data_IF_692872702989
#
_entry.id   IF_692872702989
#
_cell.length_a   1.000
_cell.length_b   1.000
_cell.length_c   1.000
_cell.angle_alpha   90.00
_cell.angle_beta   90.00
_cell.angle_gamma   90.00
#
_symmetry.space_group_name_H-M   'P 1'
#
loop_
_entity.id
_entity.type
_entity.pdbx_description
1 polymer ?
#
# COMPACT_ATOMS: atom_id res chain seq x y z
N UNK A 1 41.69 15.25 -25.82
CA UNK A 1 40.40 14.87 -26.37
C UNK A 1 40.36 13.87 -25.31
N UNK A 2 39.78 13.89 -24.44
CA UNK A 2 39.21 12.32 -23.53
C UNK A 2 37.74 11.84 -24.27
N UNK A 3 37.52 10.87 -24.40
CA UNK A 3 36.57 10.70 -25.20
C UNK A 3 35.90 10.02 -23.86
N UNK A 4 34.49 10.27 -23.65
CA UNK A 4 33.68 9.56 -22.63
C UNK A 4 33.43 8.42 -23.40
N UNK A 5 32.69 7.02 -22.80
CA UNK A 5 32.34 6.02 -23.16
C UNK A 5 30.61 6.23 -23.15
N UNK A 6 29.80 6.38 -23.94
CA UNK A 6 28.31 5.85 -24.36
C UNK A 6 28.26 4.46 -24.00
N UNK A 7 28.30 4.41 -22.50
CA UNK A 7 27.45 2.52 -22.21
C UNK A 7 26.64 2.78 -21.57
N UNK A 8 25.70 3.70 -21.29
CA UNK A 8 24.18 4.19 -20.49
C UNK A 8 22.99 3.66 -21.35
N UNK A 9 22.95 3.94 -22.86
CA UNK A 9 21.65 4.13 -23.13
C UNK A 9 21.12 2.65 -23.36
N UNK A 10 21.39 1.69 -23.25
CA UNK A 10 20.96 0.34 -23.82
C UNK A 10 20.07 -0.36 -23.17
N UNK A 11 21.29 -0.38 -21.34
CA UNK A 11 20.56 -1.12 -20.53
C UNK A 11 18.84 -0.34 -19.75
N UNK A 12 18.86 1.15 -20.00
CA UNK A 12 17.31 1.41 -19.99
C UNK A 12 16.19 0.94 -21.00
N UNK A 13 16.68 1.41 -22.21
CA UNK A 13 15.78 0.39 -23.27
C UNK A 13 15.55 -1.10 -22.86
N UNK A 14 16.17 -1.91 -22.19
CA UNK A 14 16.06 -3.86 -22.39
C UNK A 14 14.47 -3.48 -20.53
N UNK A 15 14.34 -2.77 -20.18
CA UNK A 15 13.82 -2.90 -18.83
C UNK A 15 12.27 -2.74 -19.15
N UNK A 16 12.06 -1.37 -20.23
CA UNK A 16 10.73 -1.23 -20.78
C UNK A 16 9.89 -1.89 -21.57
N UNK A 17 10.89 -2.56 -22.32
CA UNK A 17 10.23 -3.19 -23.31
C UNK A 17 9.57 -4.90 -22.56
N UNK A 18 10.47 -5.42 -21.81
CA UNK A 18 9.93 -6.37 -21.21
C UNK A 18 9.13 -6.54 -19.37
N UNK A 19 9.04 -4.83 -19.04
CA UNK A 19 8.12 -5.14 -17.88
C UNK A 19 6.48 -6.14 -18.38
N UNK A 20 6.02 -6.51 -17.30
CA UNK A 20 5.05 -7.43 -17.55
C UNK A 20 3.72 -6.39 -17.32
N UNK A 21 3.04 -6.47 -18.10
CA UNK A 21 1.80 -5.41 -18.47
C UNK A 21 1.07 -5.43 -17.34
N UNK A 22 0.89 -3.61 -16.83
CA UNK A 22 0.26 -3.32 -15.31
C UNK A 22 -1.09 -3.84 -16.03
N UNK A 23 -2.02 -4.48 -14.92
CA UNK A 23 -3.58 -4.48 -15.23
C UNK A 23 -4.12 -3.02 -15.20
N UNK A 24 -4.78 -2.92 -16.32
CA UNK A 24 -5.35 -1.50 -15.85
C UNK A 24 -6.76 -2.15 -16.18
N UNK A 25 -7.52 -1.47 -14.63
CA UNK A 25 -9.24 -1.67 -14.59
C UNK A 25 -9.75 -1.08 -15.51
N UNK A 26 -10.88 -1.60 -16.06
CA UNK A 26 -12.47 -0.78 -16.87
C UNK A 26 -12.79 0.10 -15.88
N UNK A 27 -13.72 0.93 -16.44
CA UNK A 27 -14.50 1.79 -15.55
C UNK A 27 -15.25 0.68 -14.47
N UNK A 28 -16.05 -0.09 -15.40
CA UNK A 28 -17.08 -1.37 -14.38
C UNK A 28 -16.31 -1.46 -13.20
N UNK A 29 -15.02 -1.96 -13.50
CA UNK A 29 -14.43 -3.10 -12.14
C UNK A 29 -14.04 -1.53 -11.32
N UNK A 30 -13.71 -0.74 -11.96
CA UNK A 30 -13.60 0.52 -10.18
C UNK A 30 -15.18 0.92 -9.65
N UNK A 31 -15.97 1.23 -10.59
CA UNK A 31 -17.11 1.45 -9.74
C UNK A 31 -17.91 0.14 -8.81
N UNK A 32 -17.27 -1.14 -9.31
CA UNK A 32 -17.83 -1.85 -8.59
C UNK A 32 -16.97 -2.30 -6.73
N UNK A 33 -15.95 -1.44 -6.78
CA UNK A 33 -15.35 -1.53 -5.65
C UNK A 33 -15.96 -0.10 -4.65
N UNK A 34 -16.51 -0.61 -3.78
CA UNK A 34 -17.34 0.22 -2.74
C UNK A 34 -16.16 1.41 -2.32
N UNK A 35 -16.98 2.89 -2.41
CA UNK A 35 -16.35 3.59 -1.88
C UNK A 35 -16.67 3.80 -0.19
N UNK A 36 -16.05 3.59 1.05
CA UNK A 36 -16.30 3.67 2.32
C UNK A 36 -16.73 5.31 2.28
N UNK A 37 -17.26 5.52 3.62
CA UNK A 37 -18.00 6.88 4.13
C UNK A 37 -16.49 7.64 4.88
N UNK A 38 -15.68 8.70 4.17
CA UNK A 38 -15.14 9.55 4.69
C UNK A 38 -15.34 10.56 5.53
N UNK A 39 -16.95 11.11 5.31
CA UNK A 39 -17.36 12.40 6.21
C UNK A 39 -17.61 12.12 7.86
N UNK A 40 -16.72 12.98 8.66
CA UNK A 40 -17.13 12.57 10.10
C UNK A 40 -16.66 14.01 10.88
N UNK A 41 -17.51 14.14 12.10
CA UNK A 41 -17.01 15.37 13.24
C UNK A 41 -15.84 15.40 13.18
N UNK A 42 -14.64 15.85 12.74
CA UNK A 42 -13.46 15.85 13.41
C UNK A 42 -13.40 16.32 14.89
N UNK A 43 -14.43 17.22 15.59
CA UNK A 43 -13.96 18.34 16.41
C UNK A 43 -14.82 17.15 17.85
N UNK A 44 -15.35 15.87 17.27
CA UNK A 44 -15.28 14.75 18.17
C UNK A 44 -14.20 13.77 18.42
N UNK A 45 -12.96 13.32 17.53
CA UNK A 45 -11.97 12.66 17.53
C UNK A 45 -10.77 13.26 18.27
N UNK A 46 -9.94 12.36 19.08
CA UNK A 46 -9.15 13.17 19.21
C UNK A 46 -7.63 13.20 18.54
N UNK A 47 -7.22 14.29 18.58
CA UNK A 47 -5.92 14.12 17.46
C UNK A 47 -4.92 12.96 17.49
N UNK A 48 -4.47 12.72 18.45
CA UNK A 48 -4.03 11.71 18.69
C UNK A 48 -4.19 10.51 17.98
N UNK A 49 -5.34 10.07 17.99
CA UNK A 49 -6.04 8.78 17.28
C UNK A 49 -5.85 9.37 15.53
N UNK A 50 -5.51 10.07 15.34
CA UNK A 50 -5.45 10.32 13.80
C UNK A 50 -3.65 9.95 13.25
N UNK A 51 -3.14 9.46 14.50
CA UNK A 51 -1.58 8.76 14.40
C UNK A 51 -1.87 7.06 14.29
N UNK A 52 -3.11 6.64 14.04
CA UNK A 52 -3.58 5.22 14.13
C UNK A 52 -4.37 5.60 12.68
N UNK A 53 -5.57 5.73 13.12
CA UNK A 53 -6.58 6.11 12.21
C UNK A 53 -6.36 7.28 10.96
N UNK A 54 -6.37 6.48 9.55
CA UNK A 54 -5.38 7.77 8.67
C UNK A 54 -5.74 7.27 7.22
N UNK A 55 -6.14 7.46 6.13
CA UNK A 55 -6.35 7.33 4.54
C UNK A 55 -5.42 8.18 4.07
N UNK A 56 -4.85 7.38 3.29
CA UNK A 56 -4.00 8.01 1.84
C UNK A 56 -4.73 8.80 1.14
N UNK A 57 -4.23 9.74 0.49
CA UNK A 57 -4.79 10.52 -0.92
C UNK A 57 -3.59 11.61 -1.69
N UNK A 58 -3.57 11.31 -3.11
CA UNK A 58 -2.14 11.85 -3.59
C UNK A 58 -3.14 12.52 -4.50
N UNK A 59 -3.73 14.12 -5.19
CA UNK A 59 -4.07 14.53 -6.32
C UNK A 59 -3.85 13.95 -7.51
N UNK A 60 -4.55 13.82 -8.31
CA UNK A 60 -4.82 13.70 -9.78
C UNK A 60 -4.47 11.88 -9.99
N UNK A 61 -4.36 11.60 -9.32
CA UNK A 61 -3.96 10.04 -9.13
C UNK A 61 -4.93 9.05 -10.04
N UNK A 62 -4.85 8.00 -10.42
CA UNK A 62 -5.81 7.34 -11.44
C UNK A 62 -5.92 5.83 -10.17
N UNK A 63 -7.06 4.80 -10.08
CA UNK A 63 -7.30 3.74 -9.72
C UNK A 63 -6.28 3.23 -9.76
N UNK A 64 -5.57 3.18 -10.93
CA UNK A 64 -4.55 1.46 -11.63
C UNK A 64 -3.29 2.13 -10.59
N UNK A 65 -3.24 3.80 -10.99
CA UNK A 65 -1.76 3.70 -9.58
C UNK A 65 -2.04 3.21 -8.67
N UNK A 66 -2.76 4.36 -7.95
CA UNK A 66 -3.29 3.94 -6.26
C UNK A 66 -3.22 2.41 -5.90
N UNK A 67 -3.86 1.29 -6.29
CA UNK A 67 -4.03 0.00 -6.84
C UNK A 67 -2.58 -0.26 -6.37
N UNK A 68 -1.68 -0.14 -7.65
CA UNK A 68 -0.28 -0.40 -7.21
C UNK A 68 0.43 -0.02 -6.67
N UNK A 69 0.72 1.23 -5.91
CA UNK A 69 1.20 1.99 -4.94
C UNK A 69 0.71 1.18 -3.79
N UNK A 70 -0.38 1.03 -3.55
CA UNK A 70 -0.75 0.53 -2.07
C UNK A 70 -0.40 -0.78 -2.04
N UNK A 71 -0.67 -1.55 -2.89
CA UNK A 71 0.14 -2.71 -2.74
C UNK A 71 1.46 -3.59 -3.21
N UNK A 72 2.45 -2.70 -3.86
CA UNK A 72 3.64 -2.25 -3.52
C UNK A 72 3.74 -2.41 -2.08
N UNK A 73 3.82 -1.19 -1.54
CA UNK A 73 3.93 -0.97 0.20
C UNK A 73 3.49 -1.73 1.02
N UNK A 74 1.81 -2.28 0.81
CA UNK A 74 1.40 -3.57 1.36
C UNK A 74 2.41 -4.77 1.46
N UNK A 75 2.71 -5.28 0.14
CA UNK A 75 3.84 -5.83 0.47
C UNK A 75 5.30 -5.76 0.56
N UNK A 76 5.87 -4.62 0.46
CA UNK A 76 7.19 -4.20 1.12
C UNK A 76 6.93 -4.31 2.91
N UNK A 77 5.29 -3.80 3.34
CA UNK A 77 5.27 -3.93 4.59
C UNK A 77 4.92 -5.23 5.06
N UNK A 78 4.44 -6.22 4.41
CA UNK A 78 4.41 -7.33 4.66
C UNK A 78 5.44 -8.83 4.62
N UNK A 79 6.58 -7.86 3.38
CA UNK A 79 8.04 -8.41 3.00
C UNK A 79 9.29 -8.00 4.23
N UNK A 80 8.62 -6.65 4.66
CA UNK A 80 9.34 -6.50 6.35
C UNK A 80 9.65 -7.42 7.31
N UNK A 81 8.82 -8.46 7.51
CA UNK A 81 8.72 -9.62 8.20
C UNK A 81 8.08 -10.12 8.34
N UNK A 82 7.29 -11.68 8.99
CA UNK A 82 6.53 -12.38 9.56
C UNK A 82 5.93 -13.58 9.35
N UNK A 83 6.03 -13.88 7.60
CA UNK A 83 5.13 -14.89 7.37
C UNK A 83 5.98 -15.82 6.12
N UNK A 84 6.52 -16.69 6.66
CA UNK A 84 6.91 -17.90 5.53
C UNK A 84 6.37 -17.85 5.35
N UNK A 85 5.20 -18.10 4.36
CA UNK A 85 3.50 -18.51 4.01
C UNK A 85 3.22 -17.46 2.54
N UNK A 86 3.58 -17.10 1.91
CA UNK A 86 2.92 -16.43 0.66
C UNK A 86 3.84 -17.71 -0.34
N UNK A 87 3.26 -18.28 -1.06
CA UNK A 87 3.28 -19.56 -1.83
C UNK A 87 4.22 -18.94 -2.67
N UNK A 88 4.84 -19.11 -3.66
CA UNK A 88 5.60 -19.01 -4.71
C UNK A 88 4.46 -18.27 -6.04
N UNK A 89 3.17 -19.18 -5.90
CA UNK A 89 1.75 -19.12 -6.59
C UNK A 89 1.04 -17.70 -6.49
N UNK A 90 1.16 -17.40 -5.13
CA UNK A 90 0.81 -16.18 -4.69
C UNK A 90 1.75 -14.66 -5.38
N UNK A 91 3.24 -15.16 -5.09
CA UNK A 91 4.03 -14.40 -5.34
C UNK A 91 3.86 -14.03 -6.99
N UNK A 92 3.64 -14.86 -7.71
CA UNK A 92 3.71 -15.11 -9.00
C UNK A 92 2.41 -14.61 -9.43
N UNK A 93 1.36 -15.07 -9.05
CA UNK A 93 0.03 -14.00 -9.24
C UNK A 93 -0.01 -13.03 -9.11
N UNK A 94 0.50 -12.65 -8.08
CA UNK A 94 0.53 -10.90 -7.58
C UNK A 94 1.80 -10.46 -9.03
N UNK A 95 2.49 -10.72 -9.33
CA UNK A 95 3.36 -10.17 -10.12
C UNK A 95 2.56 -10.66 -11.58
N UNK A 96 1.71 -11.83 -12.03
CA UNK A 96 1.29 -11.59 -13.07
C UNK A 96 0.18 -10.68 -13.46
N UNK A 97 -0.54 -10.14 -12.11
CA UNK A 97 -1.62 -9.50 -11.69
C UNK A 97 -1.06 -8.13 -11.67
N UNK A 98 -0.07 -7.73 -11.28
CA UNK A 98 0.20 -6.03 -10.63
C UNK A 98 1.75 -5.58 -11.78
N UNK A 99 2.61 -6.74 -12.09
CA UNK A 99 3.94 -6.51 -12.53
C UNK A 99 4.91 -6.72 -11.19
N UNK A 100 6.07 -6.31 -11.37
CA UNK A 100 7.18 -6.00 -10.90
C UNK A 100 7.22 -5.35 -9.58
N UNK A 101 6.49 -4.45 -9.40
CA UNK A 101 6.09 -3.95 -8.27
C UNK A 101 5.53 -4.14 -6.94
N UNK A 102 4.90 -5.95 -7.59
CA UNK A 102 4.29 -6.93 -6.11
C UNK A 102 5.61 -7.73 -5.90
N UNK A 103 6.72 -7.69 -6.64
CA UNK A 103 7.68 -8.40 -6.35
C UNK A 103 8.70 -8.05 -5.10
N UNK A 104 9.10 -6.80 -5.13
CA UNK A 104 10.19 -6.49 -4.43
C UNK A 104 9.64 -6.40 -2.88
N UNK A 105 10.47 -7.59 -1.67
CA UNK A 105 10.02 -7.60 -0.57
C UNK A 105 11.22 -8.72 -0.55
N UNK A 106 12.36 -9.34 -0.06
CA UNK A 106 13.14 -9.73 -0.16
C UNK A 106 13.39 -10.20 1.77
N UNK A 107 13.27 -11.61 2.04
CA UNK A 107 13.43 -12.35 3.35
C UNK A 107 14.65 -11.72 4.00
N UNK A 108 14.89 -11.06 5.26
CA UNK A 108 15.73 -11.35 6.64
C UNK A 108 15.45 -11.18 7.43
N UNK A 109 14.82 -11.93 8.61
CA UNK A 109 14.65 -11.85 10.20
C UNK A 109 13.38 -11.93 10.97
N UNK A 110 12.68 -13.18 10.28
CA UNK A 110 11.22 -13.42 11.01
C UNK A 110 11.22 -14.19 12.30
N UNK A 111 12.02 -14.99 12.38
CA UNK A 111 11.56 -16.15 13.36
C UNK A 111 12.27 -15.58 15.23
N UNK A 112 13.17 -14.29 15.26
CA UNK A 112 13.60 -14.24 16.54
C UNK A 112 12.67 -13.05 16.83
N UNK A 113 11.99 -12.14 15.96
CA UNK A 113 11.22 -11.19 16.64
C UNK A 113 9.63 -11.01 16.99
N UNK A 114 9.22 -12.28 16.80
CA UNK A 114 7.58 -12.55 16.86
C UNK A 114 7.88 -13.06 18.86
N UNK A 115 8.92 -13.56 18.91
CA UNK A 115 9.04 -14.05 20.25
C UNK A 115 9.03 -12.76 21.56
N UNK A 116 9.44 -11.73 20.83
CA UNK A 116 9.61 -10.54 21.72
C UNK A 116 9.29 -9.61 21.51
N UNK A 117 8.48 -9.03 20.47
CA UNK A 117 7.80 -7.83 20.07
C UNK A 117 6.04 -8.08 20.33
N UNK A 118 5.53 -8.93 19.96
CA UNK A 118 4.07 -9.14 20.38
C UNK A 118 3.02 -8.67 19.03
N UNK A 119 2.11 -8.84 19.04
CA UNK A 119 1.17 -8.08 18.26
C UNK A 119 0.89 -6.85 18.23
N UNK A 120 1.23 -6.18 18.83
CA UNK A 120 0.90 -4.33 19.02
C UNK A 120 2.03 -4.10 18.62
N UNK A 121 3.28 -4.10 18.68
CA UNK A 121 4.88 -3.63 17.80
C UNK A 121 4.27 -3.80 16.22
N UNK A 122 3.53 -5.19 15.62
CA UNK A 122 3.66 -5.50 14.78
C UNK A 122 3.08 -5.15 13.66
N UNK A 123 1.73 -4.21 14.23
CA UNK A 123 0.97 -3.52 13.72
C UNK A 123 0.98 -1.71 13.77
N UNK A 124 2.38 -1.65 14.77
CA UNK A 124 2.86 -0.26 14.82
C UNK A 124 3.91 -0.75 13.58
N UNK A 125 4.65 -1.15 13.63
CA UNK A 125 6.11 -1.05 11.78
C UNK A 125 5.13 -1.07 10.87
N UNK A 126 4.16 -1.92 10.98
CA UNK A 126 3.15 -1.89 9.55
C UNK A 126 2.82 -0.93 9.43
N UNK A 127 2.10 0.04 10.32
CA UNK A 127 1.67 1.76 10.00
C UNK A 127 3.11 2.54 9.69
N UNK A 128 3.84 2.40 10.32
CA UNK A 128 4.67 3.24 10.39
C UNK A 128 5.54 2.64 8.66
N UNK A 129 5.72 1.41 8.27
CA UNK A 129 6.18 1.52 6.73
C UNK A 129 5.50 1.87 5.38
N UNK A 130 3.90 1.53 6.14
CA UNK A 130 3.00 2.31 5.05
C UNK A 130 3.06 3.81 4.96
N UNK A 131 3.10 4.34 6.12
CA UNK A 131 3.10 5.42 5.96
C UNK A 131 4.57 6.19 5.12
N UNK A 132 5.79 5.62 5.48
CA UNK A 132 7.01 6.04 4.78
C UNK A 132 6.88 6.29 3.54
N UNK A 133 5.98 4.84 2.75
CA UNK A 133 6.45 3.95 1.48
C UNK A 133 5.30 4.90 1.03
N UNK A 134 4.66 5.07 1.50
CA UNK A 134 3.04 5.99 0.55
C UNK A 134 3.62 7.34 0.29
N UNK A 135 4.33 8.10 1.88
CA UNK A 135 4.73 9.30 1.33
C UNK A 135 5.70 9.41 0.80
N UNK A 136 7.15 8.84 0.65
CA UNK A 136 7.80 8.65 -0.26
C UNK A 136 6.99 8.62 -2.27
N UNK A 137 6.12 8.21 -2.27
CA UNK A 137 5.12 7.88 -3.44
C UNK A 137 4.52 9.07 -3.49
N UNK A 138 4.22 10.42 -2.67
CA UNK A 138 3.54 11.78 -2.86
C UNK A 138 2.04 11.34 -2.37
N UNK A 139 2.13 10.17 -1.50
CA UNK A 139 0.66 10.45 -0.72
C UNK A 139 0.70 11.43 0.13
N UNK A 140 -0.34 11.97 0.65
CA UNK A 140 -0.57 12.57 1.83
C UNK A 140 -1.93 11.92 2.69
N UNK A 141 -1.39 12.02 4.32
CA UNK A 141 -2.40 10.83 5.29
C UNK A 141 -3.65 12.32 5.56
N UNK A 142 -4.77 11.45 5.44
CA UNK A 142 -5.82 12.28 6.43
C UNK A 142 -6.31 11.32 7.48
N UNK A 143 -6.92 12.38 8.62
CA UNK A 143 -7.17 11.70 9.97
C UNK A 143 -8.52 11.12 9.82
N UNK A 144 -8.92 9.64 10.12
CA UNK A 144 -10.38 9.14 9.85
C UNK A 144 -10.86 8.91 11.47
N UNK A 145 -12.08 8.66 11.91
CA UNK A 145 -12.74 7.93 13.27
C UNK A 145 -12.30 6.39 12.34
N UNK A 146 -12.06 6.10 13.59
CA UNK A 146 -12.05 4.31 13.96
C UNK A 146 -12.89 3.41 13.04
N UNK A 147 -14.37 3.66 13.56
CA UNK A 147 -15.16 2.95 12.97
C UNK A 147 -15.18 2.62 11.90
N UNK A 148 -15.24 4.17 10.82
CA UNK A 148 -15.13 4.28 9.59
C UNK A 148 -13.45 3.57 8.90
N UNK A 149 -12.71 3.97 9.31
CA UNK A 149 -11.46 3.40 9.36
C UNK A 149 -11.46 1.19 9.17
N UNK A 150 -12.05 1.15 10.00
CA UNK A 150 -12.34 -0.31 9.98
C UNK A 150 -12.69 -1.10 8.74
N UNK A 151 -13.80 -0.09 8.52
CA UNK A 151 -14.77 -0.83 7.31
C UNK A 151 -13.55 -1.01 5.90
N UNK A 152 -12.53 -0.68 5.32
CA UNK A 152 -11.33 -0.55 4.79
C UNK A 152 -10.33 -0.86 4.80
N UNK A 153 -10.01 -0.83 6.24
CA UNK A 153 -8.64 -1.13 6.61
C UNK A 153 -8.30 -2.63 7.19
N UNK A 154 -7.14 -2.69 7.58
CA UNK A 154 -6.96 -4.10 8.20
C UNK A 154 -5.98 -3.89 9.23
N UNK A 155 -5.80 -4.61 10.29
CA UNK A 155 -4.30 -4.68 11.12
C UNK A 155 -4.26 -6.04 11.21
N UNK A 156 -2.71 -6.74 10.86
CA UNK A 156 -2.41 -7.71 11.13
C UNK A 156 -1.81 -8.01 12.35
N UNK A 157 -1.89 -8.65 13.45
CA UNK A 157 -1.37 -9.03 14.36
C UNK A 157 -0.73 -10.26 14.54
N UNK A 158 -1.17 -11.75 15.08
CA UNK A 158 -0.47 -12.93 14.70
C UNK A 158 -0.86 -13.45 14.08
N UNK A 159 -1.86 -13.45 12.87
CA UNK A 159 -1.97 -13.88 11.57
C UNK A 159 -2.40 -12.96 10.66
N UNK A 160 -1.77 -13.33 9.03
CA UNK A 160 -2.34 -12.57 8.35
C UNK A 160 -3.77 -12.03 8.39
N UNK A 161 -4.30 -11.24 7.41
CA UNK A 161 -5.38 -10.91 7.15
C UNK A 161 -6.06 -12.06 5.73
N UNK A 162 -6.82 -12.75 5.11
CA UNK A 162 -7.76 -13.35 4.36
C UNK A 162 -7.31 -12.73 3.65
N UNK A 163 -6.77 -13.50 2.42
CA UNK A 163 -6.31 -13.39 0.97
C UNK A 163 -7.37 -12.78 0.49
N UNK A 164 -8.54 -12.83 0.11
CA UNK A 164 -9.52 -12.04 -0.46
C UNK A 164 -10.02 -10.72 0.44
N UNK A 165 -10.11 -10.97 1.57
CA UNK A 165 -10.43 -9.67 2.66
C UNK A 165 -9.79 -9.12 2.25
N UNK A 166 -8.32 -9.15 2.41
CA UNK A 166 -7.14 -8.54 2.16
C UNK A 166 -7.09 -7.86 0.68
N UNK A 167 -7.34 -8.55 -0.49
CA UNK A 167 -7.93 -7.93 -1.63
C UNK A 167 -8.77 -6.63 -1.89
N UNK A 168 -9.88 -7.11 -1.19
CA UNK A 168 -10.73 -6.16 -1.27
C UNK A 168 -10.64 -4.72 -0.72
N UNK A 169 -9.81 -4.85 0.51
CA UNK A 169 -9.41 -3.81 1.42
C UNK A 169 -8.88 -3.07 0.73
N UNK A 170 -7.91 -3.67 0.29
CA UNK A 170 -6.49 -3.15 -0.80
C UNK A 170 -7.35 -2.26 -2.00
N UNK A 171 -8.09 -2.81 -2.57
CA UNK A 171 -9.01 -2.14 -3.72
C UNK A 171 -9.30 -1.18 -2.90
N UNK A 172 -10.53 -0.60 -2.11
CA UNK A 172 -11.26 0.04 -0.83
C UNK A 172 -10.02 1.48 -0.76
N UNK A 173 -9.27 0.48 -0.29
CA UNK A 173 -8.01 1.45 -0.10
C UNK A 173 -7.66 2.31 -1.10
N UNK A 174 -7.63 1.89 -2.45
CA UNK A 174 -7.09 2.39 -3.74
C UNK A 174 -7.76 3.43 -4.56
N UNK A 175 -9.52 3.18 -4.11
CA UNK A 175 -10.44 4.09 -4.52
C UNK A 175 -10.44 4.91 -3.70
N UNK A 176 -10.15 4.80 -2.28
CA UNK A 176 -9.85 6.24 -1.12
C UNK A 176 -8.93 7.13 -1.72
N UNK A 177 -7.83 6.63 -1.74
CA UNK A 177 -6.48 7.47 -2.57
C UNK A 177 -6.34 8.11 -3.75
N UNK A 178 -7.03 7.49 -4.60
CA UNK A 178 -7.44 8.04 -6.06
C UNK A 178 -8.96 8.67 -6.35
N UNK A 179 -9.62 9.02 -4.93
CA UNK A 179 -10.93 9.92 -4.86
C UNK A 179 -10.47 11.02 -4.91
N UNK A 180 -11.87 11.93 -4.41
CA UNK A 180 -12.21 13.31 -4.32
C UNK A 180 -11.38 13.66 -3.52
N UNK A 181 -10.77 15.13 -3.79
CA UNK A 181 -9.58 15.84 -2.48
C UNK A 181 -10.64 15.59 -1.40
N UNK A 182 -9.71 15.49 -0.13
CA UNK A 182 -10.30 15.41 1.43
C UNK A 182 -10.44 17.15 1.36
N UNK A 183 -11.52 17.17 2.35
CA UNK A 183 -11.83 18.83 2.96
C UNK A 183 -10.50 18.76 4.27
N UNK A 184 -10.32 17.55 4.88
CA UNK A 184 -9.62 17.59 5.95
C UNK A 184 -7.97 18.35 5.56
N UNK A 185 -7.18 19.08 6.49
CA UNK A 185 -6.33 18.95 6.28
C UNK A 185 -5.25 17.87 6.64
N UNK A 186 -4.21 18.07 5.82
CA UNK A 186 -3.17 16.76 5.64
C UNK A 186 -2.38 16.64 7.10
N UNK A 187 -2.09 15.45 7.34
CA UNK A 187 -1.09 15.48 8.67
C UNK A 187 0.10 15.56 8.20
N UNK A 188 0.89 15.74 9.22
CA UNK A 188 1.91 16.26 8.95
C UNK A 188 3.22 14.67 8.85
N UNK A 189 4.19 15.00 8.31
CA UNK A 189 4.72 13.67 7.76
C UNK A 189 4.82 12.53 9.06
#
# INVERSE_FOLDING_TARGET
MLALPLASAAQAQYIESNAPPVHHFSAAEIEAVPMPELAFDASQVAQDDFEKYFYFHRPDTTFDVAFLDITECDALTSGLTFYGGASQAMINQQIFQYGMAGAIGGAIGSVLADAIFGSGERRKQRRINMRNCMYYKGYDRYGLEKDLWQEFNFEEGNSREEAESRAQKLMMQARVASGPKPEQEALQP
#
